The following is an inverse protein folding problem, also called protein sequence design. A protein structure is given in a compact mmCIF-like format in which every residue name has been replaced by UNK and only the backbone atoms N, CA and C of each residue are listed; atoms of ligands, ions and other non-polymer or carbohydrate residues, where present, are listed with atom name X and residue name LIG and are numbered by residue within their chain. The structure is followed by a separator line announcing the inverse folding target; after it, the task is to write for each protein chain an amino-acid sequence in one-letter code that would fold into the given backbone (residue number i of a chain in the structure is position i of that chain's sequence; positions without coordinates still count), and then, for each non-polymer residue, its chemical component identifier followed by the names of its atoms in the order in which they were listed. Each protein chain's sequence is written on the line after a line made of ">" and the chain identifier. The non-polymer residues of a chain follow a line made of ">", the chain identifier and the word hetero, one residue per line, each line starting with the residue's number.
data_IF_917748731458
#
_entry.id   IF_917748731458
#
_cell.length_a   1.000
_cell.length_b   1.000
_cell.length_c   1.000
_cell.angle_alpha   90.00
_cell.angle_beta   90.00
_cell.angle_gamma   90.00
#
_symmetry.space_group_name_H-M   'P 1'
#
loop_
_entity.id
_entity.type
_entity.pdbx_description
1 polymer ?
#
# COMPACT_ATOMS: atom_id res chain seq x y z
N UNK A 1 -33.36 -4.27 44.12
CA UNK A 1 -32.56 -3.56 43.47
C UNK A 1 -32.41 -1.53 43.18
N UNK A 2 -31.28 -1.07 43.80
CA UNK A 2 -31.29 0.15 43.51
C UNK A 2 -31.60 0.90 42.04
N UNK A 3 -32.35 1.16 41.61
CA UNK A 3 -32.50 1.58 40.54
C UNK A 3 -31.13 2.54 39.98
N UNK A 4 -31.14 3.78 40.55
CA UNK A 4 -30.55 4.35 40.54
C UNK A 4 -28.90 4.05 40.59
N UNK A 5 -28.35 2.81 40.77
CA UNK A 5 -26.98 2.49 40.70
C UNK A 5 -26.82 1.40 39.70
N UNK A 6 -28.06 0.98 39.17
CA UNK A 6 -28.06 0.37 37.67
C UNK A 6 -28.05 0.95 36.84
N UNK A 7 -28.47 2.20 36.69
CA UNK A 7 -28.42 3.54 35.90
C UNK A 7 -27.02 3.99 35.84
N UNK A 8 -26.42 3.92 37.19
CA UNK A 8 -24.83 4.45 37.09
C UNK A 8 -24.33 3.67 35.88
N UNK A 9 -24.26 2.09 36.63
CA UNK A 9 -23.40 1.35 36.13
C UNK A 9 -23.74 0.98 34.79
N UNK A 10 -24.80 1.56 34.00
CA UNK A 10 -25.39 1.26 32.72
C UNK A 10 -24.43 2.27 32.16
N UNK A 11 -24.35 3.91 32.66
CA UNK A 11 -24.19 4.67 32.11
C UNK A 11 -22.24 4.68 32.00
N UNK A 12 -21.84 3.85 33.07
CA UNK A 12 -20.45 3.56 32.96
C UNK A 12 -19.89 3.20 32.14
N UNK A 13 -20.71 1.92 31.80
CA UNK A 13 -20.39 1.04 31.16
C UNK A 13 -20.45 1.23 28.93
N UNK A 14 -21.78 1.85 29.04
CA UNK A 14 -21.47 2.59 28.01
C UNK A 14 -20.72 3.47 27.19
N UNK A 15 -20.12 4.59 28.28
CA UNK A 15 -19.27 5.13 28.53
C UNK A 15 -17.87 4.26 27.84
N UNK A 16 -17.36 3.27 28.58
CA UNK A 16 -16.30 2.50 28.57
C UNK A 16 -16.10 1.93 27.45
N UNK A 17 -17.38 1.53 27.04
CA UNK A 17 -17.63 1.25 25.31
C UNK A 17 -17.52 1.94 24.37
N UNK A 18 -17.74 2.93 24.50
CA UNK A 18 -17.98 4.17 23.15
C UNK A 18 -16.39 4.47 22.95
N UNK A 19 -15.38 4.44 24.21
CA UNK A 19 -13.95 5.18 24.39
C UNK A 19 -13.53 3.84 23.88
N UNK A 20 -13.54 2.49 23.81
CA UNK A 20 -13.37 1.44 23.20
C UNK A 20 -13.47 1.48 21.36
N UNK A 21 -14.61 1.59 21.12
CA UNK A 21 -15.12 1.59 19.83
C UNK A 21 -14.55 2.55 19.44
N UNK A 22 -13.98 4.25 19.98
CA UNK A 22 -13.46 5.11 19.19
C UNK A 22 -11.94 4.58 19.51
N UNK A 23 -11.42 3.86 20.35
CA UNK A 23 -9.50 3.67 19.85
C UNK A 23 -9.89 3.06 18.54
N UNK A 24 -10.68 1.76 18.49
CA UNK A 24 -10.66 1.02 17.19
C UNK A 24 -10.72 1.84 15.99
N UNK A 25 -11.81 2.86 16.10
CA UNK A 25 -11.65 3.59 14.91
C UNK A 25 -10.85 4.30 15.00
N UNK A 26 -10.18 4.51 15.59
CA UNK A 26 -9.12 5.63 15.65
C UNK A 26 -7.88 4.76 14.71
N UNK A 27 -7.61 3.78 15.05
CA UNK A 27 -6.35 2.67 14.53
C UNK A 27 -7.07 2.32 13.92
N UNK A 28 -7.93 2.22 13.07
CA UNK A 28 -8.51 1.82 11.96
C UNK A 28 -7.99 2.52 11.13
N UNK A 29 -8.55 4.28 11.14
CA UNK A 29 -8.74 5.32 9.99
C UNK A 29 -6.59 5.69 10.27
N UNK A 30 -5.97 5.39 10.93
CA UNK A 30 -4.68 5.51 11.25
C UNK A 30 -4.02 4.90 10.10
N UNK A 31 -4.55 3.37 10.14
CA UNK A 31 -3.92 1.89 9.22
C UNK A 31 -4.67 2.31 7.95
N UNK A 32 -5.21 2.90 7.45
CA UNK A 32 -5.89 3.42 6.59
C UNK A 32 -5.41 4.14 5.71
N UNK A 33 -4.49 5.48 6.33
CA UNK A 33 -4.07 6.42 6.38
C UNK A 33 -2.60 5.80 5.82
N UNK A 34 -1.77 5.08 6.64
CA UNK A 34 -0.97 4.55 6.68
C UNK A 34 -0.98 3.73 4.89
N UNK A 35 -1.69 2.88 5.19
CA UNK A 35 -1.88 2.31 3.58
C UNK A 35 -2.07 3.04 2.26
N UNK A 36 -2.86 3.73 2.63
CA UNK A 36 -3.04 4.94 1.59
C UNK A 36 -1.50 5.60 1.05
N UNK A 37 -0.52 5.68 2.26
CA UNK A 37 0.41 6.29 1.98
C UNK A 37 1.69 5.48 0.88
N UNK A 38 1.21 3.73 1.40
CA UNK A 38 2.14 3.10 0.66
C UNK A 38 1.85 2.72 -0.75
N UNK A 39 0.57 2.65 -0.80
CA UNK A 39 -0.05 2.72 -1.92
C UNK A 39 0.49 3.83 -2.98
N UNK A 40 0.72 5.02 -2.59
CA UNK A 40 0.93 6.08 -3.28
C UNK A 40 2.94 5.96 -3.40
N UNK A 41 3.29 5.87 -2.51
CA UNK A 41 4.87 5.24 -2.43
C UNK A 41 4.93 4.34 -3.64
N UNK A 42 4.04 3.30 -4.03
CA UNK A 42 4.28 2.27 -4.22
C UNK A 42 4.12 2.35 -5.67
N UNK A 43 3.03 3.01 -6.50
CA UNK A 43 2.32 3.43 -7.65
C UNK A 43 3.79 4.64 -8.14
N UNK A 44 4.66 5.54 -7.04
CA UNK A 44 4.96 6.45 -7.76
C UNK A 44 6.81 5.53 -8.15
N UNK A 45 6.80 4.65 -7.05
CA UNK A 45 7.92 3.32 -7.80
C UNK A 45 8.00 3.01 -9.01
N UNK A 46 6.52 2.43 -9.28
CA UNK A 46 6.38 1.49 -10.71
C UNK A 46 6.65 2.46 -11.67
N UNK A 47 5.85 3.49 -11.37
CA UNK A 47 5.98 4.53 -12.32
C UNK A 47 7.41 4.68 -12.59
N UNK A 48 8.62 5.20 -11.75
CA UNK A 48 9.85 5.61 -12.43
C UNK A 48 10.48 3.98 -12.53
N UNK A 49 9.71 2.86 -12.61
CA UNK A 49 10.87 1.61 -13.22
C UNK A 49 10.52 1.75 -14.13
N UNK A 50 9.31 1.60 -14.47
CA UNK A 50 8.62 1.55 -16.11
C UNK A 50 9.39 2.57 -16.93
N UNK A 51 9.51 3.75 -16.67
CA UNK A 51 10.62 4.43 -17.05
C UNK A 51 11.48 4.14 -17.59
N UNK A 52 12.45 3.40 -15.78
CA UNK A 52 14.02 3.15 -16.32
C UNK A 52 13.87 1.50 -16.99
N UNK A 53 13.24 0.97 -16.81
CA UNK A 53 13.20 -0.19 -17.62
C UNK A 53 13.11 0.50 -19.68
N UNK A 54 12.28 1.18 -19.77
CA UNK A 54 12.20 1.72 -20.87
C UNK A 54 13.41 1.84 -21.31
N UNK A 55 14.02 3.21 -20.95
CA UNK A 55 15.20 3.69 -21.11
C UNK A 55 16.22 2.38 -21.17
N UNK A 56 16.08 1.52 -19.83
CA UNK A 56 17.49 0.39 -20.43
C UNK A 56 17.59 -0.43 -21.45
N UNK A 57 16.01 -0.77 -21.81
CA UNK A 57 15.68 -1.31 -23.50
C UNK A 57 16.10 -0.74 -24.51
N UNK A 58 16.09 0.88 -24.77
CA UNK A 58 16.47 1.42 -25.40
C UNK A 58 18.02 1.22 -25.63
N UNK A 59 19.08 1.41 -24.58
CA UNK A 59 20.17 1.30 -24.87
C UNK A 59 20.94 -0.01 -25.09
N UNK A 60 19.98 -1.05 -24.49
CA UNK A 60 20.33 -2.85 -25.01
C UNK A 60 20.44 -1.97 -26.40
N UNK A 61 18.93 -1.93 -27.27
CA UNK A 61 18.91 -2.31 -28.17
C UNK A 61 19.59 -1.33 -29.08
N UNK A 62 20.65 0.09 -28.45
CA UNK A 62 20.81 0.36 -28.93
C UNK A 62 22.44 0.11 -29.30
N UNK A 63 23.36 -0.36 -28.06
CA UNK A 63 24.49 -0.99 -28.19
C UNK A 63 25.06 -2.66 -28.22
N UNK A 64 23.89 -3.10 -29.06
CA UNK A 64 23.47 -4.98 -29.41
C UNK A 64 23.13 -4.64 -30.58
N UNK A 65 23.23 -4.12 -31.43
CA UNK A 65 22.48 -4.76 -32.72
C UNK A 65 23.14 -5.96 -33.37
N UNK A 66 24.22 -6.05 -33.44
CA UNK A 66 24.61 -6.89 -33.76
C UNK A 66 23.89 -8.46 -32.66
N UNK A 67 23.93 -8.04 -31.92
CA UNK A 67 22.74 -9.38 -31.04
C UNK A 67 21.83 -9.55 -31.33
N UNK A 68 20.92 -8.80 -32.02
CA UNK A 68 19.61 -8.47 -32.94
C UNK A 68 20.09 -9.46 -33.95
N UNK A 69 21.11 -9.38 -34.71
CA UNK A 69 21.37 -10.04 -35.61
C UNK A 69 21.59 -11.55 -35.60
N UNK A 70 22.57 -11.67 -34.44
CA UNK A 70 22.47 -13.36 -33.95
C UNK A 70 21.35 -14.09 -33.13
N UNK A 71 21.02 -12.99 -32.57
CA UNK A 71 20.11 -13.82 -31.78
C UNK A 71 18.82 -14.03 -32.56
N UNK A 72 19.12 -13.83 -33.57
CA UNK A 72 18.49 -14.10 -34.54
C UNK A 72 18.95 -14.55 -34.49
N UNK A 73 19.81 -14.78 -34.46
CA UNK A 73 20.25 -15.56 -34.55
C UNK A 73 20.87 -16.52 -33.36
N UNK A 74 20.77 -16.19 -32.82
CA UNK A 74 20.96 -16.73 -31.49
C UNK A 74 19.77 -16.55 -31.04
N UNK A 75 20.16 -16.44 -31.71
CA UNK A 75 19.20 -16.32 -32.02
C UNK A 75 18.85 -16.88 -32.11
N UNK A 76 19.19 -17.04 -31.73
CA UNK A 76 18.72 -16.89 -32.89
C UNK A 76 19.04 -17.42 -32.94
N UNK A 77 18.60 -17.70 -32.93
CA UNK A 77 18.88 -17.51 -33.19
C UNK A 77 18.75 -17.54 -33.25
#
# INVERSE_FOLDING_TARGET
>A
MDQNKVTETLAINTGNMIASLNLQVAQLQTAHKEQDEEIAKLKAENGKLKIENKALKREVMKHEPSADHINHQQNRK
#
